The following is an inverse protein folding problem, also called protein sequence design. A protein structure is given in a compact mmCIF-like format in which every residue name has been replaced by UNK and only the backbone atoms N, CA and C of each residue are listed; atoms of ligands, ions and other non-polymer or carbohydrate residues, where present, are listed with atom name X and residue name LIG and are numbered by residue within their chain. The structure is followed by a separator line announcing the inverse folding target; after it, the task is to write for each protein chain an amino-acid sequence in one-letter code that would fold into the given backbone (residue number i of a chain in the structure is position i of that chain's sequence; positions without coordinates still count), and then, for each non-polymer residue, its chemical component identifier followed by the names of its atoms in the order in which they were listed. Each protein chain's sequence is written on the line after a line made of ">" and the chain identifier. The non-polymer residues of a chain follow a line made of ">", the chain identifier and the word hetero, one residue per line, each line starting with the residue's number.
data_IF_607529974456
#
_entry.id   IF_607529974456
#
_cell.length_a   1.000
_cell.length_b   1.000
_cell.length_c   1.000
_cell.angle_alpha   90.00
_cell.angle_beta   90.00
_cell.angle_gamma   90.00
#
_symmetry.space_group_name_H-M   'P 1'
#
loop_
_entity.id
_entity.type
_entity.pdbx_description
1 polymer ?
#
# COMPACT_ATOMS: atom_id res chain seq x y z
N UNK A 1 4.76 16.78 -4.91
CA UNK A 1 3.95 15.84 -4.80
C UNK A 1 3.65 16.33 -3.32
N UNK A 2 2.23 15.77 -3.13
CA UNK A 2 1.79 16.14 -2.11
C UNK A 2 2.49 15.08 -0.71
N UNK A 3 2.00 15.09 0.60
CA UNK A 3 2.36 14.48 1.78
C UNK A 3 0.99 14.52 2.87
N UNK A 4 0.60 13.23 2.82
CA UNK A 4 0.03 13.16 4.11
C UNK A 4 0.89 12.48 5.67
N UNK A 5 0.54 13.01 6.55
CA UNK A 5 0.76 12.10 7.63
C UNK A 5 0.11 11.85 8.63
N UNK A 6 0.13 10.79 8.78
CA UNK A 6 -1.05 10.06 9.52
C UNK A 6 -0.66 10.30 10.87
N UNK A 7 -1.48 9.63 11.39
CA UNK A 7 -1.72 9.47 13.22
C UNK A 7 -2.52 8.00 13.49
N UNK A 8 -1.87 7.70 14.66
CA UNK A 8 -2.85 6.56 14.73
C UNK A 8 -4.14 6.66 15.52
N UNK A 9 -4.68 8.09 15.55
CA UNK A 9 -6.26 8.42 15.84
C UNK A 9 -7.27 8.12 14.88
N UNK A 10 -7.41 7.52 13.76
CA UNK A 10 -7.95 6.45 12.84
C UNK A 10 -8.19 7.84 11.80
N UNK A 11 -7.42 8.32 10.96
CA UNK A 11 -8.12 8.88 9.46
C UNK A 11 -8.71 8.53 8.32
N UNK A 12 -9.77 8.64 8.21
CA UNK A 12 -10.18 8.56 6.80
C UNK A 12 -9.57 8.82 5.41
N UNK A 13 -8.17 7.63 5.76
CA UNK A 13 -8.01 8.13 4.29
C UNK A 13 -8.13 7.07 3.38
N UNK A 14 -8.26 7.05 2.43
CA UNK A 14 -8.72 5.94 1.22
C UNK A 14 -8.56 6.37 -0.28
N UNK A 15 -7.97 6.07 -1.35
CA UNK A 15 -7.91 4.25 -1.18
C UNK A 15 -6.23 3.91 -0.46
N UNK A 16 -5.71 3.72 0.23
CA UNK A 16 -3.75 3.48 0.56
C UNK A 16 -3.59 2.20 0.02
N UNK A 17 -2.15 2.28 -0.77
CA UNK A 17 -1.45 1.66 -0.92
C UNK A 17 -0.50 1.16 -0.49
N UNK A 18 0.16 0.30 0.67
CA UNK A 18 1.29 -0.09 1.05
C UNK A 18 1.57 -1.63 0.63
N UNK A 19 3.41 -1.71 0.83
CA UNK A 19 3.79 -1.94 0.15
C UNK A 19 4.38 -3.71 1.21
N UNK A 20 3.92 -4.47 0.25
CA UNK A 20 4.27 -6.07 1.11
C UNK A 20 5.17 -7.13 -0.05
N UNK A 21 5.99 -8.12 0.22
CA UNK A 21 6.27 -9.05 -0.31
C UNK A 21 5.55 -10.06 -0.05
N UNK A 22 4.77 -10.45 -1.57
CA UNK A 22 4.34 -11.49 -1.92
C UNK A 22 4.74 -13.08 -1.79
N UNK A 23 5.75 -12.59 -2.70
CA UNK A 23 6.75 -13.64 -2.51
C UNK A 23 7.41 -14.83 -1.13
N UNK A 24 7.81 -13.57 -0.41
CA UNK A 24 8.37 -14.61 1.12
C UNK A 24 7.02 -14.42 2.04
N UNK A 25 6.39 -13.92 1.46
CA UNK A 25 5.35 -13.87 2.54
C UNK A 25 5.61 -12.63 4.07
N UNK A 26 6.32 -11.42 3.54
CA UNK A 26 7.28 -10.63 4.37
C UNK A 26 6.52 -9.16 4.35
N UNK A 27 6.28 -8.75 5.45
CA UNK A 27 5.63 -7.14 5.59
C UNK A 27 7.11 -6.42 5.24
N UNK A 28 6.86 -4.84 4.74
CA UNK A 28 7.77 -4.21 4.23
C UNK A 28 7.00 -2.57 4.86
N UNK A 29 8.49 -1.57 4.97
CA UNK A 29 7.57 -0.38 4.74
C UNK A 29 6.59 -0.49 5.66
N UNK A 30 5.70 0.20 5.65
CA UNK A 30 4.49 0.71 6.71
C UNK A 30 3.75 -0.50 6.72
N UNK A 31 3.57 -1.73 5.96
CA UNK A 31 2.70 -3.11 7.00
C UNK A 31 4.10 -3.37 7.57
N UNK A 32 5.38 -3.45 7.58
CA UNK A 32 5.75 -3.86 8.77
C UNK A 32 5.25 -3.36 10.22
N UNK A 33 5.15 -1.91 10.11
CA UNK A 33 5.14 -0.72 11.09
C UNK A 33 3.34 -1.36 11.45
N UNK A 34 2.92 -1.72 10.98
CA UNK A 34 1.45 -2.35 11.21
C UNK A 34 1.58 -3.47 11.48
N UNK A 35 1.87 -4.48 11.25
CA UNK A 35 2.24 -5.27 11.61
C UNK A 35 3.12 -5.91 12.84
N UNK A 36 3.93 -4.70 13.63
CA UNK A 36 4.65 -4.71 14.59
C UNK A 36 3.28 -4.01 15.40
N UNK A 37 3.17 -3.04 15.23
CA UNK A 37 1.95 -2.18 16.37
C UNK A 37 0.38 -3.12 16.69
N UNK A 38 0.10 -3.83 15.93
CA UNK A 38 -0.87 -5.49 15.57
C UNK A 38 -0.54 -6.46 16.34
N UNK A 39 1.00 -6.88 16.60
CA UNK A 39 1.08 -7.61 17.34
C UNK A 39 1.33 -8.93 16.63
N UNK A 40 1.52 -9.27 15.07
CA UNK A 40 1.60 -9.61 14.31
C UNK A 40 0.46 -10.10 13.39
N UNK A 41 -0.74 -9.71 13.81
CA UNK A 41 -2.32 -9.94 13.42
C UNK A 41 -1.65 -9.74 11.44
N UNK A 42 -1.26 -9.21 10.90
CA UNK A 42 -1.18 -8.96 9.54
C UNK A 42 -0.52 -9.92 9.50
N UNK A 43 0.40 -10.34 9.32
CA UNK A 43 1.47 -11.66 8.84
C UNK A 43 0.30 -12.97 9.57
N UNK A 44 -0.09 -12.98 10.68
CA UNK A 44 -0.79 -14.40 10.82
C UNK A 44 -2.44 -14.25 9.64
N UNK A 45 -3.02 -12.95 9.58
CA UNK A 45 -3.99 -13.16 8.41
C UNK A 45 -3.55 -13.16 7.44
N UNK A 46 -2.13 -13.00 6.66
CA UNK A 46 -1.73 -12.97 5.37
C UNK A 46 -0.96 -14.66 5.19
N UNK A 47 -1.21 -15.20 6.39
CA UNK A 47 -0.57 -16.53 5.92
C UNK A 47 -1.18 -17.28 6.38
N UNK A 48 -2.58 -17.05 6.32
CA UNK A 48 -3.74 -17.89 6.08
C UNK A 48 -4.12 -18.38 4.72
N UNK A 49 -3.70 -16.98 4.14
CA UNK A 49 -4.28 -17.61 2.56
C UNK A 49 -2.85 -18.67 1.81
N UNK A 50 -3.22 -19.56 0.95
CA UNK A 50 -2.37 -20.13 0.67
C UNK A 50 -1.93 -19.93 -1.02
N UNK A 51 -2.04 -18.61 -1.58
CA UNK A 51 -1.17 -18.26 -2.67
C UNK A 51 -1.85 -16.83 -2.51
N UNK A 52 -0.98 -15.56 -2.98
CA UNK A 52 -1.13 -14.37 -3.24
C UNK A 52 -0.17 -14.02 -4.15
N UNK A 53 -1.27 -13.77 -5.54
CA UNK A 53 -0.80 -13.34 -6.54
C UNK A 53 -1.34 -11.86 -7.58
N UNK A 54 -2.44 -11.27 -6.50
CA UNK A 54 -3.16 -10.30 -6.77
C UNK A 54 -2.39 -9.51 -5.33
N UNK A 55 -3.43 -7.92 -5.41
CA UNK A 55 -3.22 -6.96 -4.51
C UNK A 55 -4.47 -7.57 -3.63
N UNK A 56 -4.38 -7.41 -2.70
CA UNK A 56 -5.07 -7.86 -1.51
C UNK A 56 -5.68 -5.98 -0.72
N UNK A 57 -6.99 -6.45 -0.77
CA UNK A 57 -7.64 -5.64 0.14
C UNK A 57 -7.55 -5.83 1.63
N UNK A 58 -7.65 -5.03 2.56
CA UNK A 58 -7.81 -5.67 3.70
C UNK A 58 -8.85 -4.27 4.27
N UNK A 59 -9.77 -5.32 4.89
CA UNK A 59 -11.16 -4.09 5.13
C UNK A 59 -11.15 -4.38 6.58
N UNK A 60 -11.07 -3.03 6.97
CA UNK A 60 -11.53 -2.55 8.18
C UNK A 60 -11.19 -3.48 9.99
N UNK A 61 -11.29 -4.90 10.05
CA UNK A 61 -11.20 -5.73 10.82
C UNK A 61 -9.73 -5.54 11.34
N UNK A 62 -9.40 -4.75 12.68
CA UNK A 62 -8.33 -4.92 13.11
C UNK A 62 -7.33 -3.67 13.43
N UNK A 63 -7.03 -2.84 11.86
CA UNK A 63 -6.27 -2.28 11.27
C UNK A 63 -6.06 -0.73 11.41
N UNK A 64 -5.60 0.42 11.63
CA UNK A 64 -5.26 1.94 11.60
C UNK A 64 -6.39 2.37 10.84
N UNK A 65 -6.26 2.22 9.21
CA UNK A 65 -6.83 2.73 8.30
C UNK A 65 -8.47 2.26 8.42
N UNK A 66 -9.32 3.32 8.82
CA UNK A 66 -10.95 3.29 9.10
C UNK A 66 -11.45 2.51 7.56
N UNK A 67 -10.88 3.16 6.25
CA UNK A 67 -11.53 2.54 5.45
C UNK A 67 -10.98 1.67 4.37
N UNK A 68 -10.31 0.70 5.09
CA UNK A 68 -8.67 -0.50 4.80
C UNK A 68 -7.73 0.39 4.12
N UNK A 69 -6.81 -0.42 3.76
CA UNK A 69 -5.84 -0.62 3.03
C UNK A 69 -5.80 -1.61 1.43
N UNK A 70 -5.27 -1.39 0.50
CA UNK A 70 -4.52 -2.50 -0.04
C UNK A 70 -3.40 -2.65 -0.23
N UNK A 71 -2.75 -3.84 0.33
CA UNK A 71 -1.56 -4.48 0.51
C UNK A 71 -0.93 -4.70 -1.50
N UNK A 72 0.22 -4.09 -1.67
CA UNK A 72 0.82 -4.35 -2.99
C UNK A 72 2.18 -4.80 -2.92
N UNK A 73 2.55 -5.40 -4.07
CA UNK A 73 3.87 -5.62 -3.83
C UNK A 73 4.28 -4.37 -4.97
N UNK A 74 5.62 -3.69 -4.50
CA UNK A 74 6.28 -2.68 -5.16
C UNK A 74 7.23 -3.06 -6.29
N UNK A 75 7.48 -4.29 -5.85
CA UNK A 75 8.08 -4.74 -7.15
C UNK A 75 7.95 -4.68 -8.32
N UNK A 76 6.16 -4.88 -8.11
CA UNK A 76 5.83 -5.28 -9.53
C UNK A 76 5.15 -3.73 -9.95
N UNK A 77 5.19 -2.84 -9.24
CA UNK A 77 5.04 -1.32 -9.55
C UNK A 77 6.84 -0.94 -10.34
N UNK A 78 7.96 -1.27 -10.01
CA UNK A 78 9.23 -1.43 -10.15
C UNK A 78 9.37 -1.89 -11.56
N UNK A 79 8.78 -2.97 -12.05
CA UNK A 79 9.16 -4.09 -13.08
C UNK A 79 8.18 -3.33 -14.56
N UNK A 80 6.59 -2.94 -13.83
CA UNK A 80 5.71 -1.96 -15.21
C UNK A 80 5.11 -1.37 -13.94
N UNK A 81 4.98 0.08 -14.42
CA UNK A 81 4.22 0.82 -13.80
C UNK A 81 3.22 1.08 -14.74
N UNK A 82 3.13 0.75 -15.80
CA UNK A 82 1.92 0.71 -16.81
C UNK A 82 0.98 -0.28 -16.61
N UNK A 83 1.41 -1.36 -15.78
CA UNK A 83 0.09 -2.20 -15.49
C UNK A 83 -0.53 -2.02 -13.77
N UNK A 84 0.18 -1.30 -12.54
CA UNK A 84 -0.29 -1.00 -11.94
C UNK A 84 -0.91 0.71 -12.01
N UNK A 85 -0.60 1.51 -12.87
CA UNK A 85 -1.61 2.54 -13.12
C UNK A 85 -2.86 2.19 -14.05
N UNK A 86 -2.89 1.02 -15.26
CA UNK A 86 -4.01 0.43 -15.40
C UNK A 86 -5.34 -0.54 -14.56
N UNK A 87 -4.39 -0.79 -13.05
CA UNK A 87 -4.69 -1.63 -12.44
C UNK A 87 -5.51 -0.25 -11.33
N UNK A 88 -5.08 0.90 -11.00
CA UNK A 88 -5.50 1.71 -10.38
C UNK A 88 -6.85 2.47 -11.13
N UNK A 89 -6.74 2.52 -12.61
CA UNK A 89 -7.51 3.23 -13.62
C UNK A 89 -8.79 2.25 -13.36
N UNK A 90 -8.46 0.81 -13.37
CA UNK A 90 -9.76 0.16 -13.67
C UNK A 90 -10.45 -0.09 -11.96
N UNK A 91 -9.82 0.23 -11.45
CA UNK A 91 -10.59 0.26 -9.88
C UNK A 91 -11.47 1.54 -10.27
N UNK A 92 -11.53 2.49 -10.70
CA UNK A 92 -12.61 3.62 -11.09
C UNK A 92 -11.35 5.17 -10.40
N UNK A 93 -10.48 4.77 -9.51
CA UNK A 93 -9.84 5.56 -8.68
C UNK A 93 -9.24 6.94 -9.37
N UNK A 94 -8.97 7.60 -8.98
CA UNK A 94 -8.45 8.99 -9.41
C UNK A 94 -7.33 9.69 -8.68
N UNK A 95 -7.17 9.19 -7.47
CA UNK A 95 -6.49 9.41 -6.52
C UNK A 95 -6.16 8.67 -5.57
N UNK A 96 -5.30 8.59 -4.83
CA UNK A 96 -4.40 7.58 -4.43
C UNK A 96 -3.39 8.05 -3.26
N UNK A 97 -3.63 7.25 -2.19
CA UNK A 97 -2.46 7.27 -0.65
C UNK A 97 -1.32 6.60 -0.76
N UNK A 98 -0.16 6.53 -1.28
CA UNK A 98 1.28 5.27 -0.77
C UNK A 98 2.14 5.88 -0.38
N UNK A 99 3.02 4.59 0.11
CA UNK A 99 3.84 5.00 1.01
C UNK A 99 5.27 5.35 -0.01
N UNK A 100 5.82 5.68 0.60
CA UNK A 100 7.15 5.30 0.20
C UNK A 100 7.94 3.92 0.74
N UNK A 101 8.38 3.37 -0.72
CA UNK A 101 9.03 1.84 -0.16
C UNK A 101 10.71 2.35 -1.27
N UNK A 102 11.67 1.27 -0.25
CA UNK A 102 13.09 1.50 -0.84
C UNK A 102 13.31 1.12 -2.01
N UNK A 103 12.44 0.43 -2.76
CA UNK A 103 12.24 -0.80 -3.96
C UNK A 103 12.32 0.67 -5.33
N UNK A 104 11.39 1.86 -4.97
CA UNK A 104 11.34 3.03 -5.86
C UNK A 104 11.86 3.71 -5.97
N UNK A 105 12.54 4.30 -6.90
CA UNK A 105 12.79 5.35 -7.26
C UNK A 105 12.24 6.95 -7.14
N UNK A 106 12.94 7.39 -7.09
CA UNK A 106 12.17 9.21 -6.90
C UNK A 106 11.80 9.89 -7.86
N UNK A 107 12.18 8.89 -9.70
CA UNK A 107 12.03 8.96 -10.55
C UNK A 107 10.16 7.83 -11.20
N UNK A 108 10.44 6.88 -10.30
CA UNK A 108 8.92 6.57 -10.50
C UNK A 108 7.90 6.81 -9.86
N UNK A 109 8.07 7.30 -9.04
CA UNK A 109 7.42 7.99 -8.68
C UNK A 109 6.41 9.28 -9.85
N UNK A 110 7.73 9.91 -10.19
CA UNK A 110 7.56 11.49 -10.79
C UNK A 110 7.13 10.64 -11.97
N UNK A 111 7.12 9.36 -12.79
CA UNK A 111 6.10 9.06 -13.88
C UNK A 111 4.55 8.54 -13.11
N UNK A 112 4.44 7.97 -11.91
CA UNK A 112 3.10 7.79 -11.41
C UNK A 112 2.26 9.06 -11.45
N UNK A 113 3.14 10.21 -10.77
CA UNK A 113 2.04 11.27 -10.13
C UNK A 113 1.78 11.92 -11.51
N UNK A 114 2.02 11.61 -12.63
CA UNK A 114 1.64 12.35 -14.08
C UNK A 114 0.47 11.62 -14.25
N UNK A 115 0.31 10.42 -14.05
CA UNK A 115 -0.85 9.63 -14.79
C UNK A 115 -1.77 9.43 -13.48
N UNK A 116 -1.45 9.65 -11.69
CA UNK A 116 -2.61 9.25 -11.18
C UNK A 116 -2.53 10.26 -10.15
N UNK A 117 -3.52 11.03 -9.37
CA UNK A 117 -3.17 11.83 -8.58
C UNK A 117 -2.68 11.05 -6.93
N UNK A 118 -1.05 11.52 -6.91
CA UNK A 118 -0.30 10.74 -5.62
C UNK A 118 0.18 11.32 -4.11
N UNK A 119 -1.10 11.29 -3.30
CA UNK A 119 -0.09 11.62 -2.32
C UNK A 119 0.30 10.74 -1.15
N UNK A 120 1.82 10.82 -0.82
CA UNK A 120 2.66 10.17 0.24
C UNK A 120 2.27 9.85 1.33
N UNK A 121 2.12 8.74 1.43
CA UNK A 121 1.83 8.54 3.64
C UNK A 121 2.74 8.36 4.05
N UNK A 122 3.20 8.92 5.38
CA UNK A 122 4.29 8.97 5.96
C UNK A 122 3.21 8.60 7.60
N UNK A 123 3.85 7.76 8.06
CA UNK A 123 3.65 7.64 9.52
C UNK A 123 4.11 8.23 10.49
N UNK A 124 3.37 8.86 11.37
CA UNK A 124 4.15 9.52 12.77
C UNK A 124 4.86 8.95 13.83
#
# INVERSE_FOLDING_TARGET
>A
MNKFVCSFDGTEIFPVFIDFNFEDFKCRGLSLLLDFFYKGRLTDLINSFNELKQPIFIKKDFFLFKSGFFLYDFRFIKNDIDQFVNFINNLGLTSIFIEKSSLLKDSDYDILSKRVDLTFLEIK
#
